data_IF_172291303613
#
_entry.id   IF_172291303613
#
_cell.length_a   1.000
_cell.length_b   1.000
_cell.length_c   1.000
_cell.angle_alpha   90.00
_cell.angle_beta   90.00
_cell.angle_gamma   90.00
#
_symmetry.space_group_name_H-M   'P 1'
#
loop_
_entity.id
_entity.type
_entity.pdbx_description
1 polymer ?
#
# COMPACT_ATOMS: atom_id res chain seq x y z
N UNK A 1 2.94 -5.24 13.88
CA UNK A 1 1.83 -4.20 13.82
C UNK A 1 1.16 -4.40 11.93
N UNK A 2 -0.03 -4.65 11.41
CA UNK A 2 -1.14 -4.54 10.37
C UNK A 2 -1.74 -3.22 9.99
N UNK A 3 -0.94 -2.32 8.85
CA UNK A 3 -1.31 -1.53 8.28
C UNK A 3 -1.86 -1.48 6.73
N UNK A 4 -3.06 -0.52 6.52
CA UNK A 4 -3.04 -0.83 5.07
C UNK A 4 -2.78 0.66 4.38
N UNK A 5 -2.74 -0.14 3.25
CA UNK A 5 -2.08 1.09 1.95
C UNK A 5 -2.79 0.87 1.17
N UNK A 6 -3.42 2.67 0.48
CA UNK A 6 -4.48 2.34 -0.62
C UNK A 6 -3.54 3.61 -1.55
N UNK A 7 -3.11 2.89 -2.65
CA UNK A 7 -2.31 3.77 -3.60
C UNK A 7 -0.86 3.99 -3.52
N UNK A 8 -0.24 3.26 -4.18
CA UNK A 8 1.28 2.54 -4.57
C UNK A 8 1.94 3.91 -5.38
N UNK A 9 1.53 4.49 -5.52
CA UNK A 9 2.40 5.91 -5.95
C UNK A 9 4.06 6.41 -5.79
N UNK A 10 4.34 7.19 -6.10
CA UNK A 10 5.83 7.14 -5.51
C UNK A 10 5.99 8.01 -4.01
N UNK A 11 4.93 8.14 -3.57
CA UNK A 11 4.87 8.36 -1.86
C UNK A 11 4.47 7.11 -1.10
N UNK A 12 3.47 6.73 -2.09
CA UNK A 12 2.81 5.76 -1.04
C UNK A 12 3.25 4.17 -1.55
N UNK A 13 4.09 3.63 -2.30
CA UNK A 13 5.21 2.97 -1.72
C UNK A 13 6.41 3.34 -1.32
N UNK A 14 7.24 4.45 -1.11
CA UNK A 14 7.89 4.47 -0.30
C UNK A 14 7.59 4.47 1.61
N UNK A 15 6.56 4.73 1.61
CA UNK A 15 6.05 4.92 3.26
C UNK A 15 5.53 3.29 3.19
N UNK A 16 4.94 2.43 2.31
CA UNK A 16 5.07 1.09 2.46
C UNK A 16 6.38 0.08 2.85
N UNK A 17 7.10 1.09 1.69
CA UNK A 17 8.70 0.30 2.43
C UNK A 17 9.18 0.53 3.62
N UNK A 18 9.03 1.74 4.04
CA UNK A 18 9.64 1.83 5.39
C UNK A 18 8.88 1.66 6.62
N UNK A 19 7.77 1.44 6.24
CA UNK A 19 6.71 0.65 7.24
C UNK A 19 7.33 -0.64 7.47
N UNK A 20 7.00 -1.30 6.47
CA UNK A 20 7.61 -2.94 6.32
C UNK A 20 9.34 -3.10 7.16
N UNK A 21 10.35 -1.93 6.61
CA UNK A 21 11.63 -1.74 7.34
C UNK A 21 11.48 -1.61 8.49
N UNK A 22 10.41 -1.60 9.16
CA UNK A 22 10.18 -0.79 10.56
C UNK A 22 9.46 -2.16 11.66
N UNK A 23 9.00 -3.21 10.65
CA UNK A 23 8.91 -4.57 11.17
C UNK A 23 7.48 -4.63 11.06
N UNK A 24 6.51 -3.32 10.10
CA UNK A 24 4.90 -3.57 10.21
C UNK A 24 4.58 -4.30 8.96
N UNK A 25 3.54 -5.41 9.27
CA UNK A 25 3.00 -5.98 8.17
C UNK A 25 1.95 -4.64 7.26
N UNK A 26 2.38 -4.81 5.83
CA UNK A 26 1.74 -3.58 5.25
C UNK A 26 0.54 -4.18 3.99
N UNK A 27 -0.66 -4.00 4.18
CA UNK A 27 -1.33 -4.43 3.15
C UNK A 27 -1.47 -3.37 2.13
N UNK A 28 -1.16 -3.93 1.13
CA UNK A 28 -0.94 -2.74 -0.14
C UNK A 28 -2.53 -2.98 -1.15
N UNK A 29 -2.95 -1.74 -1.40
CA UNK A 29 -3.92 -1.96 -2.74
C UNK A 29 -3.84 -0.25 -3.73
N UNK A 30 -3.42 -0.95 -4.58
CA UNK A 30 -3.83 0.17 -6.05
C UNK A 30 -4.57 -0.33 -7.21
N UNK A 31 -5.18 0.79 -7.92
CA UNK A 31 -5.50 0.53 -9.49
C UNK A 31 -4.64 -0.46 -10.34
N UNK A 32 -3.38 -0.06 -10.05
CA UNK A 32 -2.29 -0.37 -11.24
C UNK A 32 -2.18 -2.15 -10.65
N UNK A 33 -1.95 -2.91 -11.20
CA UNK A 33 -1.30 -4.32 -10.22
C UNK A 33 -0.43 -4.38 -10.56
N UNK A 34 0.71 -3.53 -11.53
CA UNK A 34 2.09 -3.82 -11.87
C UNK A 34 2.54 -2.99 -10.35
N UNK A 35 1.76 -2.35 -9.93
CA UNK A 35 2.61 -1.47 -8.80
C UNK A 35 2.30 -2.38 -7.35
N UNK A 36 0.92 -2.90 -7.27
CA UNK A 36 0.80 -4.10 -6.10
C UNK A 36 1.84 -5.56 -6.42
N UNK A 37 2.15 -5.97 -7.58
CA UNK A 37 2.91 -7.06 -7.63
C UNK A 37 4.16 -6.37 -7.12
N UNK A 38 4.49 -5.38 -7.70
CA UNK A 38 5.88 -4.55 -7.32
C UNK A 38 6.03 -4.79 -5.74
N UNK A 39 5.27 -3.90 -5.24
CA UNK A 39 5.26 -4.45 -3.46
C UNK A 39 5.29 -5.53 -2.75
N UNK A 40 4.80 -6.65 -3.68
CA UNK A 40 4.26 -8.29 -3.20
C UNK A 40 5.27 -8.83 -3.37
N UNK A 41 6.45 -8.47 -4.15
CA UNK A 41 7.83 -9.05 -4.59
C UNK A 41 8.29 -8.81 -3.45
N UNK A 42 8.49 -7.64 -3.04
CA UNK A 42 9.29 -6.94 -1.56
C UNK A 42 8.66 -7.35 -0.31
N UNK A 43 7.66 -8.09 0.16
CA UNK A 43 6.87 -8.45 1.24
C UNK A 43 5.49 -8.00 1.54
N UNK A 44 5.28 -6.93 0.74
CA UNK A 44 4.22 -6.39 1.02
C UNK A 44 2.59 -7.54 0.81
N UNK A 45 1.67 -7.26 1.55
CA UNK A 45 0.31 -8.30 1.74
C UNK A 45 -0.46 -8.08 0.44
N UNK A 46 -0.50 -7.90 -0.85
CA UNK A 46 -1.57 -7.52 -1.53
C UNK A 46 -2.73 -7.70 -1.46
N UNK A 47 -3.79 -7.17 -1.11
CA UNK A 47 -5.25 -6.74 -1.63
C UNK A 47 -5.84 -6.62 -2.92
N UNK A 48 -7.01 -7.34 -2.94
CA UNK A 48 -7.40 -7.10 -4.60
C UNK A 48 -8.43 -6.00 -4.25
N UNK A 49 -9.31 -5.45 -3.24
CA UNK A 49 -10.04 -4.44 -3.00
C UNK A 49 -9.83 -3.68 -1.72
N UNK A 50 -10.56 -2.69 -1.95
CA UNK A 50 -11.18 -1.76 -0.83
C UNK A 50 -11.82 -2.65 0.64
N UNK A 51 -12.65 -4.12 0.12
CA UNK A 51 -12.98 -4.62 1.23
C UNK A 51 -11.99 -5.79 1.86
N UNK A 52 -11.00 -6.10 0.57
CA UNK A 52 -10.32 -7.10 1.10
C UNK A 52 -9.01 -6.24 2.13
N UNK A 53 -8.90 -5.47 1.57
CA UNK A 53 -8.18 -4.29 2.39
C UNK A 53 -8.45 -4.41 3.88
N UNK A 54 -9.79 -3.83 3.80
CA UNK A 54 -10.26 -4.51 5.48
C UNK A 54 -10.24 -5.25 6.21
N UNK A 55 -9.94 -6.77 5.55
CA UNK A 55 -10.75 -8.19 6.10
C UNK A 55 -9.22 -8.65 6.24
N UNK A 56 -8.14 -8.02 5.71
CA UNK A 56 -6.84 -8.38 5.51
C UNK A 56 -6.12 -7.35 7.26
N UNK A 57 -6.85 -6.48 7.37
CA UNK A 57 -6.15 -5.85 9.08
C UNK A 57 -6.91 -6.52 10.02
N UNK A 58 -6.05 -6.63 10.66
CA UNK A 58 -6.48 -7.72 11.88
C UNK A 58 -7.14 -5.88 13.28
N UNK A 59 -8.16 -6.50 13.44
CA UNK A 59 -8.56 -5.67 14.60
C UNK A 59 -8.19 -5.28 15.46
N UNK A 60 -8.04 -4.06 16.18
CA UNK A 60 -8.44 -3.16 16.17
C UNK A 60 -8.04 -1.98 15.04
N UNK A 61 -8.57 -2.08 13.47
CA UNK A 61 -7.60 -1.27 12.70
C UNK A 61 -6.78 0.16 13.00
N UNK A 62 -6.01 0.13 12.85
CA UNK A 62 -5.48 1.11 12.96
C UNK A 62 -4.98 1.77 11.83
N UNK A 63 -5.61 2.34 11.41
CA UNK A 63 -5.51 3.65 10.40
C UNK A 63 -5.28 3.20 8.67
N UNK A 64 -5.92 3.52 7.35
CA UNK A 64 -5.81 2.96 6.49
C UNK A 64 -5.17 4.08 5.63
N UNK A 65 -4.14 4.29 5.27
CA UNK A 65 -3.56 5.36 4.77
C UNK A 65 -3.93 5.30 2.79
N UNK A 66 -4.40 6.31 2.76
CA UNK A 66 -4.98 6.78 1.18
C UNK A 66 -4.46 7.66 0.81
N UNK A 67 -3.48 7.29 -0.10
CA UNK A 67 -2.79 8.47 -1.15
C UNK A 67 -3.04 8.56 -2.79
N UNK A 68 -3.76 9.73 -2.86
CA UNK A 68 -3.76 10.15 -4.28
C UNK A 68 -2.71 9.89 -5.32
N UNK A 69 -2.60 9.42 -6.20
CA UNK A 69 -1.42 9.47 -7.26
C UNK A 69 -1.54 10.80 -7.99
N UNK A 70 -0.74 11.74 -7.49
CA UNK A 70 -0.30 12.77 -7.86
C UNK A 70 0.28 12.11 -9.21
N UNK A 71 -0.18 12.36 -10.78
CA UNK A 71 0.27 12.41 -11.64
C UNK A 71 1.06 13.70 -11.70
N UNK A 72 2.38 13.35 -11.72
CA UNK A 72 3.59 14.08 -12.32
C UNK A 72 3.37 14.74 -13.48
N UNK A 73 2.99 15.97 -14.03
CA UNK A 73 3.44 16.09 -15.17
C UNK A 73 4.34 15.89 -15.94
N UNK A 74 4.84 14.86 -16.77
CA UNK A 74 6.55 14.88 -17.49
C UNK A 74 6.67 16.49 -17.77
N UNK A 75 7.63 17.17 -16.62
CA UNK A 75 8.29 18.40 -17.56
C UNK A 75 9.55 17.79 -18.46
N UNK A 76 9.00 18.08 -19.99
CA UNK A 76 9.71 17.97 -20.61
C UNK A 76 11.02 19.04 -20.78
#
# INVERSE_FOLDING_TARGET
>A
MKLGMIGLGRMGANIARRLMRNGHEVVVYDRDADAVATMASEGAIPATGLYDVHNLLAQPSRGVLGFGKTQQPAIM
#
